data_IF_676515900076
#
_entry.id   IF_676515900076
#
_cell.length_a   1.000
_cell.length_b   1.000
_cell.length_c   1.000
_cell.angle_alpha   90.00
_cell.angle_beta   90.00
_cell.angle_gamma   90.00
#
_symmetry.space_group_name_H-M   'P 1'
#
loop_
_entity.id
_entity.type
_entity.pdbx_description
1 polymer ?
#
# COMPACT_ATOMS: atom_id res chain seq x y z
N UNK A 1 -2.48 -6.20 -3.08
CA UNK A 1 -2.29 -5.39 -4.16
C UNK A 1 -4.13 -4.97 -4.66
N UNK A 2 -4.94 -6.13 -4.70
CA UNK A 2 -6.24 -4.86 -4.65
C UNK A 2 -6.60 -4.53 -3.05
N UNK A 3 -6.35 -4.99 -2.05
CA UNK A 3 -7.01 -4.52 -0.99
C UNK A 3 -6.11 -2.85 -0.85
N UNK A 4 -4.61 -2.45 -1.35
CA UNK A 4 -3.88 -1.68 -1.14
C UNK A 4 -5.19 -1.18 -2.35
N UNK A 5 -5.39 -0.99 -3.47
CA UNK A 5 -5.98 0.03 -4.35
C UNK A 5 -7.47 0.30 -4.34
N UNK A 6 -8.05 -0.51 -3.11
CA UNK A 6 -9.30 -0.32 -2.22
C UNK A 6 -9.03 1.01 -0.94
N UNK A 7 -8.22 1.36 -0.82
CA UNK A 7 -7.48 2.36 0.08
C UNK A 7 -7.81 4.06 -0.82
N UNK A 8 -8.18 3.56 -2.13
CA UNK A 8 -8.10 4.85 -2.74
C UNK A 8 -9.62 5.89 -2.66
N UNK A 9 -10.79 5.09 -1.68
CA UNK A 9 -12.24 5.37 -1.40
C UNK A 9 -11.83 6.29 0.07
N UNK A 10 -10.85 5.92 0.58
CA UNK A 10 -10.42 6.29 1.93
C UNK A 10 -9.69 8.14 1.58
N UNK A 11 -9.10 8.20 0.07
CA UNK A 11 -8.25 9.20 0.12
C UNK A 11 -8.77 10.59 -0.39
N UNK A 12 -8.06 11.28 0.42
CA UNK A 12 -8.61 12.91 -0.72
C UNK A 12 -7.31 13.35 -0.60
N UNK A 13 -6.90 13.97 -2.01
CA UNK A 13 -5.93 14.65 -2.44
C UNK A 13 -5.82 15.90 -1.79
N UNK A 14 -4.47 16.67 -1.84
CA UNK A 14 -3.24 15.87 -2.37
C UNK A 14 -2.89 14.77 -1.10
N UNK A 15 -2.72 14.42 0.01
CA UNK A 15 -1.91 14.05 0.87
C UNK A 15 -2.66 13.34 2.25
N UNK A 16 -3.94 13.14 1.87
CA UNK A 16 -4.96 13.15 3.32
C UNK A 16 -5.67 11.96 3.08
N UNK A 17 -6.41 11.51 4.23
CA UNK A 17 -7.09 10.43 4.69
C UNK A 17 -8.84 10.99 4.97
N UNK A 18 -9.83 10.62 3.46
CA UNK A 18 -11.17 11.55 4.28
C UNK A 18 -11.90 11.16 5.49
N UNK A 19 -11.62 10.10 5.86
CA UNK A 19 -12.38 9.43 7.16
C UNK A 19 -11.24 9.15 8.14
N UNK A 20 -9.62 8.96 8.60
CA UNK A 20 -9.21 8.86 9.30
C UNK A 20 -8.66 7.31 8.96
N UNK A 21 -9.07 6.68 8.02
CA UNK A 21 -8.76 5.38 7.86
C UNK A 21 -7.35 4.88 6.71
N UNK A 22 -6.77 3.99 6.75
CA UNK A 22 -5.09 3.73 6.10
C UNK A 22 -5.45 4.29 4.57
N UNK A 23 -4.90 4.94 4.00
CA UNK A 23 -4.48 5.27 2.38
C UNK A 23 -3.16 5.22 1.79
N UNK A 24 -2.22 4.72 2.98
CA UNK A 24 -0.52 5.19 2.77
C UNK A 24 -0.09 3.57 1.95
N UNK A 25 -0.61 2.50 1.66
CA UNK A 25 -0.32 1.43 0.93
C UNK A 25 -1.01 1.98 -0.78
N UNK A 26 -2.20 2.60 -0.86
CA UNK A 26 -2.87 3.34 -1.86
C UNK A 26 -1.81 4.55 -2.46
N UNK A 27 -1.25 5.23 -1.59
CA UNK A 27 -0.76 6.48 -2.36
C UNK A 27 0.85 5.88 -2.53
N UNK A 28 1.35 5.26 -1.96
CA UNK A 28 2.96 4.47 -1.89
C UNK A 28 2.73 3.91 -3.59
N UNK A 29 1.60 2.93 -3.87
CA UNK A 29 0.82 2.61 -5.27
C UNK A 29 1.19 3.49 -6.48
N UNK A 30 0.49 5.08 -6.31
CA UNK A 30 0.61 5.91 -7.41
C UNK A 30 1.38 7.14 -6.93
N UNK A 31 2.41 7.00 -6.35
CA UNK A 31 3.54 7.70 -6.25
C UNK A 31 4.77 8.13 -7.67
N UNK A 32 4.19 8.99 -8.33
CA UNK A 32 4.54 9.70 -9.63
C UNK A 32 6.33 9.22 -9.53
N UNK A 33 6.89 9.32 -8.39
CA UNK A 33 8.29 9.47 -8.19
C UNK A 33 8.82 7.62 -8.26
N UNK A 34 7.99 7.14 -7.82
CA UNK A 34 8.51 6.00 -7.44
C UNK A 34 8.63 4.82 -8.84
N UNK A 35 9.61 4.88 -9.39
CA UNK A 35 9.57 4.22 -10.64
C UNK A 35 9.80 2.51 -10.83
N UNK A 36 10.20 1.73 -9.75
CA UNK A 36 10.59 0.50 -9.84
C UNK A 36 9.65 -0.01 -8.71
N UNK A 37 9.59 -1.21 -8.56
CA UNK A 37 8.59 -2.43 -7.74
C UNK A 37 9.41 -3.55 -7.67
N UNK A 38 9.66 -4.26 -6.59
CA UNK A 38 9.98 -5.64 -6.53
C UNK A 38 8.85 -6.14 -5.24
N UNK A 39 8.11 -7.28 -5.53
CA UNK A 39 7.90 -7.94 -5.34
C UNK A 39 8.20 -9.76 -4.52
N UNK A 40 7.77 -9.60 -3.32
CA UNK A 40 8.69 -11.15 -2.51
C UNK A 40 7.06 -11.66 -1.86
N UNK A 41 7.06 -12.77 -2.55
CA UNK A 41 6.03 -13.81 -1.65
C UNK A 41 6.51 -15.09 -0.67
N UNK A 42 5.92 -15.10 0.47
CA UNK A 42 5.95 -16.35 1.35
C UNK A 42 4.65 -16.71 1.97
N UNK A 43 4.88 -17.90 2.31
CA UNK A 43 3.52 -18.30 3.20
C UNK A 43 4.32 -18.98 4.17
N UNK A 44 3.11 -19.47 5.54
CA UNK A 44 4.11 -20.02 6.45
C UNK A 44 2.58 -20.86 7.38
N UNK A 45 2.89 -22.23 8.06
CA UNK A 45 1.93 -22.64 9.14
C UNK A 45 1.84 -21.66 10.33
N UNK A 46 0.31 -21.43 10.09
CA UNK A 46 0.07 -20.57 11.47
C UNK A 46 -0.99 -21.33 12.14
N UNK A 47 -0.29 -21.64 13.48
CA UNK A 47 -1.16 -22.58 14.55
C UNK A 47 -2.36 -21.95 15.00
N UNK A 48 -2.45 -20.85 14.92
CA UNK A 48 -3.55 -19.88 15.70
C UNK A 48 -4.84 -19.75 14.66
N UNK A 49 -4.54 -19.76 13.38
CA UNK A 49 -5.39 -19.60 12.29
C UNK A 49 -6.20 -20.80 11.98
N UNK A 50 -6.73 -21.55 12.57
CA UNK A 50 -7.41 -22.82 12.76
C UNK A 50 -8.12 -23.33 11.21
N UNK A 51 -9.27 -22.58 11.12
CA UNK A 51 -9.72 -22.26 9.81
C UNK A 51 -8.88 -21.94 8.62
N UNK A 52 -7.51 -21.54 8.25
CA UNK A 52 -7.10 -21.18 7.61
C UNK A 52 -5.23 -21.19 7.90
N UNK A 53 -5.14 -22.01 7.94
CA UNK A 53 -3.56 -22.62 9.24
C UNK A 53 -2.07 -22.44 8.25
N UNK A 54 -2.39 -21.72 6.75
CA UNK A 54 -1.28 -21.23 6.06
C UNK A 54 -1.62 -19.27 6.24
N UNK A 55 -0.46 -18.76 6.65
CA UNK A 55 -0.46 -17.41 6.48
C UNK A 55 -0.13 -16.87 5.29
N UNK A 56 -0.68 -16.38 4.54
CA UNK A 56 0.05 -15.09 3.85
C UNK A 56 0.67 -14.32 3.56
N UNK A 57 2.09 -13.81 3.40
CA UNK A 57 2.71 -12.96 3.42
C UNK A 57 3.29 -12.00 1.97
N UNK A 58 2.75 -11.33 1.64
CA UNK A 58 3.60 -10.26 0.48
C UNK A 58 3.75 -9.32 0.79
N UNK A 59 4.91 -8.82 0.18
CA UNK A 59 5.91 -7.96 0.75
C UNK A 59 6.19 -7.08 -0.96
N UNK A 60 6.16 -5.42 -0.79
CA UNK A 60 6.62 -4.91 -2.25
C UNK A 60 7.25 -3.93 -1.37
N UNK A 61 8.66 -3.91 -2.24
CA UNK A 61 9.39 -2.43 -2.31
C UNK A 61 9.14 -1.75 -3.39
N UNK A 62 9.00 -0.21 -3.53
CA UNK A 62 8.96 0.73 -4.31
C UNK A 62 10.03 1.49 -4.02
N UNK A 63 10.74 2.04 -5.61
CA UNK A 63 12.43 2.93 -5.85
C UNK A 63 12.24 3.84 -6.48
N UNK A 64 12.26 5.10 -6.47
CA UNK A 64 12.24 5.66 -5.02
C UNK A 64 10.96 5.43 -4.03
N UNK A 65 11.35 5.38 -2.96
CA UNK A 65 10.42 5.14 -1.79
C UNK A 65 9.63 6.55 -2.23
N UNK A 66 7.96 6.12 -1.42
CA UNK A 66 7.18 7.25 -1.74
C UNK A 66 6.70 7.21 -0.35
N UNK A 67 5.38 8.04 -0.24
CA UNK A 67 4.95 8.47 0.69
C UNK A 67 5.56 9.62 2.17
N UNK A 68 6.04 10.63 1.14
CA UNK A 68 7.09 11.66 1.94
C UNK A 68 5.82 12.22 2.77
N UNK A 69 6.41 12.89 3.98
CA UNK A 69 5.33 13.44 4.92
C UNK A 69 4.64 15.11 3.82
N UNK A 70 3.64 15.31 3.76
CA UNK A 70 2.92 16.62 3.30
C UNK A 70 3.51 16.41 2.06
N UNK A 71 3.97 15.52 1.13
CA UNK A 71 3.82 15.61 -0.45
C UNK A 71 2.80 14.83 -1.08
N UNK A 72 2.38 15.25 -2.03
CA UNK A 72 1.26 14.57 -3.06
C UNK A 72 2.06 13.61 -3.50
N UNK A 73 1.23 12.54 -4.16
CA UNK A 73 1.66 11.22 -4.23
C UNK A 73 1.89 11.73 -6.21
N UNK A 74 1.55 12.40 -6.70
CA UNK A 74 1.38 12.84 -8.25
C UNK A 74 1.09 14.10 -8.12
N UNK A 75 1.38 15.36 -9.04
CA UNK A 75 1.20 16.38 -9.28
C UNK A 75 -0.54 16.39 -9.93
N UNK A 76 -1.09 18.09 -10.00
CA UNK A 76 -2.28 18.11 -10.47
C UNK A 76 -2.25 18.56 -12.34
N UNK A 77 -2.52 17.99 -13.04
CA UNK A 77 -2.28 17.97 -14.73
C UNK A 77 -3.14 19.71 -14.70
#
# INVERSE_FOLDING_TARGET
MTAWAAERSNFTYPTGSANGEPVGSYTQMVWAQSEWVGAAYSYYFDRYHRQAPYAHLFAVNFGPGGNDEGQAPYPLA
#
